data_IF_522836206737
#
_entry.id   IF_522836206737
#
_cell.length_a   1.000
_cell.length_b   1.000
_cell.length_c   1.000
_cell.angle_alpha   90.00
_cell.angle_beta   90.00
_cell.angle_gamma   90.00
#
_symmetry.space_group_name_H-M   'P 1'
#
loop_
_entity.id
_entity.type
_entity.pdbx_description
1 polymer ?
#
# COMPACT_ATOMS: atom_id res chain seq x y z
N UNK A 1 -0.95 22.36 12.57
CA UNK A 1 -0.18 21.00 12.00
C UNK A 1 -0.72 21.33 10.15
N UNK A 2 0.35 21.43 9.42
CA UNK A 2 0.59 21.49 8.08
C UNK A 2 0.08 19.95 7.47
N UNK A 3 -1.35 20.62 6.17
CA UNK A 3 -1.94 19.46 5.62
C UNK A 3 -0.96 18.19 5.41
N UNK A 4 0.27 18.45 4.77
CA UNK A 4 1.11 17.39 4.59
C UNK A 4 1.69 16.29 5.29
N UNK A 5 1.55 17.05 6.87
CA UNK A 5 1.96 15.62 7.83
C UNK A 5 0.52 14.63 7.80
N UNK A 6 -0.90 15.57 7.83
CA UNK A 6 -1.68 14.51 7.68
C UNK A 6 -1.97 13.62 6.76
N UNK A 7 -1.18 13.93 5.48
CA UNK A 7 -0.82 12.86 4.08
C UNK A 7 -0.12 12.10 4.44
N UNK A 8 0.57 12.45 4.94
CA UNK A 8 1.80 11.49 5.24
C UNK A 8 1.52 10.76 6.57
N UNK A 9 0.42 10.98 7.20
CA UNK A 9 0.20 10.12 8.39
C UNK A 9 -0.66 8.95 7.95
N UNK A 10 -2.02 9.54 6.81
CA UNK A 10 -2.61 8.63 6.08
C UNK A 10 -1.79 7.79 5.46
N UNK A 11 -0.79 8.09 4.83
CA UNK A 11 0.16 7.00 3.62
C UNK A 11 0.32 5.55 4.57
N UNK A 12 0.99 6.57 5.82
CA UNK A 12 1.69 5.25 6.85
C UNK A 12 0.40 5.02 7.36
N UNK A 13 -0.78 4.77 7.77
CA UNK A 13 -1.80 4.54 8.03
C UNK A 13 -2.20 3.18 7.29
N UNK A 14 -2.12 3.49 5.79
CA UNK A 14 -2.52 2.89 4.63
C UNK A 14 -1.53 1.54 4.83
N UNK A 15 -0.35 1.74 4.66
CA UNK A 15 0.83 1.35 5.12
C UNK A 15 0.76 0.04 5.76
N UNK A 16 0.48 0.61 7.25
CA UNK A 16 0.22 -0.66 8.28
C UNK A 16 -0.84 -1.41 7.88
N UNK A 17 -2.20 -0.82 7.27
CA UNK A 17 -3.62 -1.45 6.80
C UNK A 17 -3.09 -2.86 5.92
N UNK A 18 -2.08 -2.28 4.85
CA UNK A 18 -1.59 -3.33 3.63
C UNK A 18 -0.67 -4.44 4.79
N UNK A 19 -0.47 -4.10 6.01
CA UNK A 19 0.60 -5.41 6.70
C UNK A 19 -0.31 -6.30 7.53
N UNK A 20 -1.67 -5.60 7.34
CA UNK A 20 -2.30 -6.44 8.06
C UNK A 20 -3.16 -7.18 6.96
N UNK A 21 -3.05 -6.57 5.56
CA UNK A 21 -3.62 -7.57 4.83
C UNK A 21 -2.84 -8.57 4.44
N UNK A 22 -1.41 -8.40 4.25
CA UNK A 22 -0.28 -9.26 4.10
C UNK A 22 -0.29 -10.82 4.84
N UNK A 23 -0.59 -9.93 6.63
CA UNK A 23 -0.80 -11.29 7.60
C UNK A 23 -1.97 -12.18 7.30
N UNK A 24 -3.04 -11.57 6.96
CA UNK A 24 -4.26 -12.20 6.71
C UNK A 24 -3.83 -13.17 5.47
N UNK A 25 -3.39 -12.77 4.37
CA UNK A 25 -3.05 -13.99 3.16
C UNK A 25 -2.30 -14.99 3.88
N UNK A 26 -0.93 -14.77 4.50
CA UNK A 26 0.19 -15.63 4.83
C UNK A 26 -1.00 -16.46 5.88
N UNK A 27 -1.61 -16.15 6.94
CA UNK A 27 -2.56 -16.86 7.60
C UNK A 27 -3.02 -18.29 6.80
N UNK A 28 -3.88 -17.57 6.12
CA UNK A 28 -4.58 -18.23 5.13
C UNK A 28 -3.77 -19.87 4.17
N UNK A 29 -2.29 -18.84 3.87
CA UNK A 29 -1.76 -19.66 3.00
C UNK A 29 -1.03 -21.05 3.85
N UNK A 30 -0.66 -20.55 5.30
CA UNK A 30 -0.48 -21.45 6.44
C UNK A 30 -1.66 -22.76 6.29
N UNK A 31 -2.97 -21.81 6.29
CA UNK A 31 -4.24 -22.95 6.78
C UNK A 31 -4.17 -23.94 5.85
N UNK A 32 -3.99 -23.10 3.95
CA UNK A 32 -4.40 -24.36 3.12
C UNK A 32 -2.80 -25.39 3.37
N UNK A 33 -1.58 -25.18 3.60
CA UNK A 33 -0.03 -25.53 3.65
C UNK A 33 -0.62 -26.78 5.02
N UNK A 34 -0.92 -26.32 6.19
CA UNK A 34 -1.29 -27.13 6.99
C UNK A 34 -2.59 -28.01 7.02
N UNK A 35 -3.41 -27.98 5.90
CA UNK A 35 -4.48 -28.63 5.59
C UNK A 35 -5.91 -28.13 7.06
N UNK A 36 -5.96 -27.42 7.13
CA UNK A 36 -6.66 -26.48 8.57
C UNK A 36 -7.86 -26.23 7.93
N UNK A 37 -8.23 -26.32 6.39
CA UNK A 37 -9.33 -25.61 6.04
C UNK A 37 -9.45 -27.15 4.48
N UNK A 38 -11.03 -26.91 4.46
CA UNK A 38 -11.24 -28.36 3.74
C UNK A 38 -11.73 -27.34 1.97
N UNK A 39 -11.69 -26.33 2.34
CA UNK A 39 -11.30 -25.68 0.45
C UNK A 39 -10.74 -25.67 -0.45
N UNK A 40 -9.79 -26.89 -0.75
CA UNK A 40 -8.95 -26.88 -1.43
C UNK A 40 -8.91 -27.12 -2.90
N UNK A 41 -10.21 -27.29 -3.39
CA UNK A 41 -10.18 -27.16 -4.56
C UNK A 41 -10.13 -26.14 -6.10
N UNK A 42 -10.63 -25.35 -5.36
CA UNK A 42 -10.57 -24.20 -6.29
C UNK A 42 -9.79 -22.61 -6.46
N UNK A 43 -8.71 -22.68 -5.42
CA UNK A 43 -7.77 -21.84 -5.14
C UNK A 43 -6.44 -22.26 -5.43
N UNK A 44 -5.54 -21.73 -6.09
CA UNK A 44 -4.35 -21.55 -6.09
C UNK A 44 -3.78 -21.23 -4.81
N UNK A 45 -3.12 -21.83 -4.15
CA UNK A 45 -2.61 -21.22 -2.70
C UNK A 45 -1.14 -20.72 -2.52
N UNK A 46 -0.39 -20.65 -4.45
CA UNK A 46 0.65 -19.91 -4.43
C UNK A 46 0.38 -18.15 -4.35
N UNK A 47 -1.31 -18.53 -5.14
CA UNK A 47 -1.87 -16.80 -4.79
C UNK A 47 -1.81 -16.05 -3.88
N UNK A 48 -1.78 -16.57 -3.06
CA UNK A 48 -1.96 -16.04 -1.62
C UNK A 48 -0.74 -15.27 -1.00
N UNK A 49 0.35 -16.18 -1.40
CA UNK A 49 1.67 -16.01 -1.23
C UNK A 49 1.98 -14.99 -2.02
N UNK A 50 2.09 -14.99 -3.33
CA UNK A 50 2.19 -13.70 -4.51
C UNK A 50 1.01 -12.33 -3.64
N UNK A 51 -0.15 -12.43 -3.05
CA UNK A 51 -0.67 -11.39 -2.75
C UNK A 51 -0.12 -10.68 -1.21
N UNK A 52 0.44 -11.72 0.11
CA UNK A 52 0.75 -11.57 0.54
C UNK A 52 2.58 -11.24 0.65
N UNK A 53 3.26 -11.31 -0.24
CA UNK A 53 4.54 -10.68 -0.84
C UNK A 53 4.02 -9.16 -0.84
N UNK A 54 3.47 -8.91 -1.83
CA UNK A 54 3.15 -7.88 -2.66
C UNK A 54 2.78 -6.57 -1.82
N UNK A 55 1.88 -6.93 -1.28
CA UNK A 55 1.04 -6.27 -0.03
C UNK A 55 2.31 -5.66 0.93
N UNK A 56 3.42 -6.83 1.56
CA UNK A 56 4.19 -6.43 2.47
C UNK A 56 5.13 -5.34 1.71
N UNK A 57 5.16 -5.59 0.61
CA UNK A 57 6.28 -4.63 -0.53
C UNK A 57 5.60 -3.58 -0.45
N UNK A 58 4.42 -3.45 -0.96
CA UNK A 58 3.74 -1.87 -0.97
C UNK A 58 3.72 -1.37 0.72
N UNK A 59 3.42 -2.22 1.90
CA UNK A 59 3.69 -1.70 2.91
C UNK A 59 5.34 -0.57 3.31
N UNK A 60 5.68 -1.41 2.85
CA UNK A 60 7.23 -1.26 2.90
C UNK A 60 7.72 0.19 2.21
N UNK A 61 6.91 0.36 1.38
CA UNK A 61 7.44 1.31 0.09
C UNK A 61 6.32 2.37 1.04
N UNK A 62 5.26 2.37 1.30
CA UNK A 62 4.26 3.12 2.11
C UNK A 62 5.09 4.03 3.40
N UNK A 63 5.36 2.93 4.53
CA UNK A 63 6.01 3.38 5.15
C UNK A 63 7.21 4.34 5.38
N UNK A 64 8.16 3.72 4.55
CA UNK A 64 9.40 4.36 4.38
C UNK A 64 9.61 5.37 3.49
N UNK A 65 8.11 5.62 2.27
CA UNK A 65 8.77 6.59 0.86
C UNK A 65 7.44 7.58 1.30
N UNK A 66 6.79 7.67 2.49
CA UNK A 66 5.99 8.40 2.50
C UNK A 66 6.17 10.03 2.35
N UNK A 67 7.15 10.17 2.99
CA UNK A 67 7.57 11.34 2.69
C UNK A 67 8.10 12.02 1.48
N UNK A 68 8.98 11.08 0.68
CA UNK A 68 8.86 11.25 -0.45
C UNK A 68 7.70 11.91 -1.51
N UNK A 69 7.18 10.27 -1.40
CA UNK A 69 6.13 10.58 -2.21
C UNK A 69 5.17 11.89 -1.78
N UNK A 70 4.47 12.68 -0.86
CA UNK A 70 4.33 13.73 -0.29
C UNK A 70 5.18 14.41 -0.74
N UNK A 71 6.54 14.66 -0.89
CA UNK A 71 7.09 15.44 -1.95
C UNK A 71 7.58 15.42 -3.19
N UNK A 72 6.53 14.57 -3.39
CA UNK A 72 6.24 14.60 -5.12
C UNK A 72 4.96 14.89 -5.34
N UNK A 73 3.68 14.33 -4.94
CA UNK A 73 2.73 15.27 -5.06
C UNK A 73 2.65 16.73 -4.59
N UNK A 74 3.39 17.53 -3.97
CA UNK A 74 3.58 18.82 -3.75
C UNK A 74 4.05 19.25 -4.35
N UNK A 75 5.29 19.01 -5.31
CA UNK A 75 6.12 19.24 -6.73
C UNK A 75 5.22 19.08 -7.80
N UNK A 76 4.59 18.43 -7.97
CA UNK A 76 3.44 18.41 -9.15
C UNK A 76 2.76 19.77 -8.95
N UNK A 77 2.43 19.89 -7.61
CA UNK A 77 0.88 20.89 -7.16
C UNK A 77 1.49 22.46 -8.02
N UNK A 78 2.88 23.00 -7.29
CA UNK A 78 3.53 23.96 -7.70
C UNK A 78 3.53 24.41 -9.59
N UNK A 79 4.12 23.32 -10.16
CA UNK A 79 4.09 23.24 -11.15
C UNK A 79 2.86 23.67 -11.98
N UNK A 80 1.74 23.23 -11.57
CA UNK A 80 0.47 23.63 -12.26
C UNK A 80 -0.05 25.03 -11.90
N UNK A 81 0.15 25.75 -10.78
CA UNK A 81 -0.16 26.83 -10.33
C UNK A 81 0.48 28.07 -11.32
N UNK A 82 1.55 27.37 -11.78
CA UNK A 82 2.91 28.60 -12.80
C UNK A 82 2.06 28.21 -13.94
N UNK A 83 1.35 28.02 -14.61
CA UNK A 83 0.50 27.46 -15.89
C UNK A 83 -0.67 28.19 -16.18
N UNK A 84 -1.40 28.43 -15.25
CA UNK A 84 -3.17 28.86 -15.66
C UNK A 84 -3.48 30.81 -16.18
N UNK A 85 -2.46 31.39 -16.31
CA UNK A 85 -3.20 32.98 -16.84
C UNK A 85 -2.57 33.36 -17.83
N UNK A 86 -1.11 33.18 -18.06
CA UNK A 86 -0.52 33.92 -19.46
C UNK A 86 -1.06 33.05 -21.31
N UNK A 87 -2.45 32.53 -21.02
CA UNK A 87 -3.01 32.10 -22.06
C UNK A 87 -4.16 32.64 -22.19
N UNK A 88 -4.76 33.82 -21.77
CA UNK A 88 -6.11 34.18 -22.09
C UNK A 88 -6.02 36.00 -22.17
#
# INVERSE_FOLDING_TARGET
>A
MIPRDWFVLGIRLFGIWLITCSASYLMTFCDFRFGLVAVRELVNPHGYLLYATSDLILALIFLRGAQRIAAWCDGEAHEKEEKPQDLA
#
